data_IF_115914932152
#
_entry.id   IF_115914932152
#
_cell.length_a   1.000
_cell.length_b   1.000
_cell.length_c   1.000
_cell.angle_alpha   90.00
_cell.angle_beta   90.00
_cell.angle_gamma   90.00
#
_symmetry.space_group_name_H-M   'P 1'
#
loop_
_entity.id
_entity.type
_entity.pdbx_description
1 polymer ?
#
# COMPACT_ATOMS: atom_id res chain seq x y z
N UNK A 1 -13.36 5.78 9.98
CA UNK A 1 -12.87 5.67 8.08
C UNK A 1 -12.36 6.69 7.39
N UNK A 2 -10.92 6.64 7.61
CA UNK A 2 -10.16 7.55 7.28
C UNK A 2 -8.95 7.12 5.90
N UNK A 3 -8.91 7.64 4.94
CA UNK A 3 -8.49 7.04 3.73
C UNK A 3 -6.83 7.77 4.31
N UNK A 4 -6.75 9.06 4.88
CA UNK A 4 -5.13 9.29 5.32
C UNK A 4 -4.52 8.54 6.67
N UNK A 5 -5.10 7.76 6.66
CA UNK A 5 -4.42 7.21 7.97
C UNK A 5 -3.35 6.80 7.65
N UNK A 6 -2.03 6.65 8.33
CA UNK A 6 -0.54 6.19 8.29
C UNK A 6 -0.52 4.98 8.84
N UNK A 7 -0.52 3.98 8.43
CA UNK A 7 0.28 2.75 8.31
C UNK A 7 1.22 2.76 8.65
N UNK A 8 1.37 1.75 9.93
CA UNK A 8 3.03 2.01 10.57
C UNK A 8 4.03 0.25 10.29
N UNK A 9 4.96 -0.03 10.02
CA UNK A 9 5.33 -1.08 10.50
C UNK A 9 4.98 -2.16 11.61
N UNK A 10 4.24 -3.42 10.65
CA UNK A 10 3.79 -4.38 11.28
C UNK A 10 2.31 -3.81 11.60
N UNK A 11 1.66 -2.99 10.66
CA UNK A 11 0.59 -2.62 11.00
C UNK A 11 -0.33 -4.08 10.02
N UNK A 12 -1.53 -4.41 10.56
CA UNK A 12 -1.99 -6.09 9.96
C UNK A 12 -3.57 -4.94 9.38
N UNK A 13 -3.41 -4.86 7.61
CA UNK A 13 -4.56 -4.54 6.97
C UNK A 13 -5.44 -5.55 7.06
N UNK A 14 -6.72 -5.49 7.83
CA UNK A 14 -7.88 -6.41 7.10
C UNK A 14 -9.06 -6.11 6.66
N UNK A 15 -9.80 -6.79 5.94
CA UNK A 15 -11.59 -6.86 5.62
C UNK A 15 -12.10 -6.78 6.58
N UNK A 16 -13.45 -5.78 6.29
CA UNK A 16 -14.45 -6.06 7.39
C UNK A 16 -15.33 -7.78 7.39
N UNK A 17 -15.26 -8.36 8.16
CA UNK A 17 -16.15 -9.95 8.31
C UNK A 17 -17.52 -9.62 8.16
N UNK A 18 -17.52 -9.07 6.47
CA UNK A 18 -18.86 -9.58 5.87
C UNK A 18 -18.77 -10.27 4.40
N UNK A 19 -19.45 -10.86 3.90
CA UNK A 19 -19.81 -11.49 2.51
C UNK A 19 -19.00 -10.60 1.32
N UNK A 20 -20.08 -9.38 1.24
CA UNK A 20 -19.50 -8.34 0.35
C UNK A 20 -18.37 -7.62 0.33
N UNK A 21 -18.01 -7.38 1.24
CA UNK A 21 -16.48 -6.89 1.56
C UNK A 21 -15.57 -8.11 1.07
N UNK A 22 -15.62 -9.21 2.39
CA UNK A 22 -14.86 -9.86 1.40
C UNK A 22 -14.71 -10.44 -0.18
N UNK A 23 -15.80 -10.59 -0.79
CA UNK A 23 -16.25 -10.70 -2.27
C UNK A 23 -15.35 -9.78 -2.80
N UNK A 24 -15.01 -8.73 -2.49
CA UNK A 24 -14.60 -7.41 -3.17
C UNK A 24 -13.15 -7.82 -3.20
N UNK A 25 -12.95 -7.79 -2.28
CA UNK A 25 -10.80 -8.08 -2.21
C UNK A 25 -10.62 -9.55 -2.96
N UNK A 26 -11.55 -10.67 -2.66
CA UNK A 26 -11.08 -11.88 -3.24
C UNK A 26 -11.12 -11.73 -4.73
N UNK A 27 -12.24 -11.10 -5.44
CA UNK A 27 -12.08 -10.71 -6.65
C UNK A 27 -10.87 -9.75 -7.47
N UNK A 28 -10.72 -8.98 -6.60
CA UNK A 28 -9.44 -7.97 -6.76
C UNK A 28 -8.05 -9.03 -7.15
N UNK A 29 -7.79 -9.47 -5.82
CA UNK A 29 -6.86 -10.14 -5.91
C UNK A 29 -6.73 -11.68 -6.55
N UNK A 30 -8.00 -12.08 -6.93
CA UNK A 30 -7.78 -13.04 -8.50
C UNK A 30 -7.39 -12.41 -9.54
N UNK A 31 -7.69 -11.31 -9.96
CA UNK A 31 -7.57 -10.56 -11.06
C UNK A 31 -6.07 -9.81 -10.99
N UNK A 32 -5.52 -9.73 -9.95
CA UNK A 32 -4.03 -8.83 -9.68
C UNK A 32 -3.12 -9.78 -10.27
N UNK A 33 -2.12 -9.10 -10.70
CA UNK A 33 -0.62 -10.00 -11.41
C UNK A 33 -0.02 -10.18 -9.61
N UNK A 34 0.39 -11.23 -8.99
CA UNK A 34 1.16 -11.67 -7.69
C UNK A 34 3.08 -11.20 -8.05
N UNK A 35 3.12 -10.89 -9.00
CA UNK A 35 4.41 -10.16 -9.24
C UNK A 35 4.81 -8.85 -9.43
N UNK A 36 3.70 -7.75 -9.10
CA UNK A 36 3.63 -6.77 -9.14
C UNK A 36 4.11 -5.80 -7.37
N UNK A 37 3.78 -7.15 -6.62
CA UNK A 37 3.99 -7.02 -4.97
C UNK A 37 4.76 -6.38 -4.77
N UNK A 38 5.43 -5.05 -4.08
CA UNK A 38 6.40 -4.66 -3.25
C UNK A 38 7.09 -5.15 -2.31
N UNK A 39 7.55 -5.56 -2.09
CA UNK A 39 8.89 -6.33 -1.03
C UNK A 39 8.28 -5.76 0.18
N UNK A 40 8.08 -4.35 0.44
CA UNK A 40 8.08 -3.81 1.61
C UNK A 40 6.40 -4.40 2.84
N UNK A 41 5.41 -5.09 1.36
CA UNK A 41 3.71 -5.53 2.04
C UNK A 41 4.39 -6.60 1.76
N UNK A 42 3.00 -7.75 2.65
CA UNK A 42 3.28 -9.32 2.37
C UNK A 42 1.81 -9.21 2.33
N UNK A 43 1.19 -10.48 1.68
CA UNK A 43 -0.56 -10.68 1.47
C UNK A 43 -0.65 -12.12 1.79
N UNK A 44 -1.10 -12.41 3.08
CA UNK A 44 -1.78 -14.02 3.02
C UNK A 44 -2.80 -14.43 2.26
N UNK A 45 -3.14 -14.58 1.24
CA UNK A 45 -4.21 -15.05 0.24
C UNK A 45 -4.60 -15.81 0.67
N UNK A 46 -4.68 -17.14 1.51
CA UNK A 46 -5.53 -17.72 2.17
C UNK A 46 -6.21 -16.92 3.27
N UNK A 47 -6.02 -16.23 4.49
CA UNK A 47 -6.87 -15.08 4.98
C UNK A 47 -7.32 -13.54 4.68
N UNK A 48 -7.00 -13.16 3.17
CA UNK A 48 -6.90 -11.97 3.11
C UNK A 48 -6.68 -10.94 4.20
N UNK A 49 -5.32 -11.05 4.35
CA UNK A 49 -4.75 -10.13 5.64
C UNK A 49 -3.54 -9.91 4.89
N UNK A 50 -3.44 -8.30 4.75
CA UNK A 50 -2.27 -7.68 4.73
C UNK A 50 -1.26 -7.46 5.65
N UNK A 51 -0.01 -6.84 5.11
CA UNK A 51 0.97 -6.75 6.46
C UNK A 51 1.81 -5.91 5.52
N UNK A 52 2.10 -4.40 6.81
CA UNK A 52 3.03 -4.07 6.47
C UNK A 52 4.55 -4.41 6.98
N UNK A 53 5.54 -4.94 6.06
CA UNK A 53 6.82 -5.31 6.87
C UNK A 53 7.84 -4.56 7.24
N UNK A 54 7.73 -3.57 6.28
CA UNK A 54 8.78 -2.20 6.95
C UNK A 54 8.21 -0.85 6.11
N UNK A 55 9.25 0.27 6.09
CA UNK A 55 9.47 1.86 5.90
C UNK A 55 9.31 1.31 4.24
N UNK A 56 9.20 2.00 3.48
CA UNK A 56 9.23 1.89 2.15
C UNK A 56 10.73 2.56 1.90
N UNK A 57 11.80 2.11 0.72
CA UNK A 57 12.35 2.51 0.37
C UNK A 57 12.67 3.26 -1.17
N UNK A 58 12.99 4.49 -1.17
CA UNK A 58 13.06 5.08 -2.12
C UNK A 58 12.96 4.60 -3.62
N UNK A 59 13.27 3.59 -3.68
CA UNK A 59 13.50 2.40 -5.04
C UNK A 59 12.12 1.51 -5.35
N UNK A 60 11.40 1.67 -4.46
CA UNK A 60 10.22 0.82 -4.69
C UNK A 60 8.86 1.77 -5.09
N UNK A 61 8.97 3.46 -4.79
CA UNK A 61 8.08 4.63 -5.16
C UNK A 61 7.52 3.62 -6.94
N UNK A 62 6.56 3.42 -7.27
CA UNK A 62 5.86 2.94 -8.41
C UNK A 62 5.87 4.65 -9.33
N UNK A 63 6.55 5.81 -8.84
CA UNK A 63 6.18 6.72 -9.61
C UNK A 63 7.55 6.96 -10.07
N UNK A 64 7.85 8.13 -11.39
CA UNK A 64 8.58 8.35 -12.18
C UNK A 64 9.32 9.72 -11.96
N UNK A 65 9.03 10.08 -10.64
CA UNK A 65 9.51 11.75 -10.80
C UNK A 65 10.76 11.88 -9.87
N UNK A 66 11.15 12.89 -10.07
CA UNK A 66 12.60 13.55 -9.45
C UNK A 66 12.21 14.71 -8.29
N UNK A 67 12.59 14.29 -7.15
CA UNK A 67 11.79 14.51 -5.78
C UNK A 67 12.36 15.94 -5.37
N UNK A 68 13.78 16.54 -6.37
CA UNK A 68 14.46 17.30 -5.68
C UNK A 68 13.74 18.97 -6.51
N UNK A 69 13.03 18.67 -7.27
CA UNK A 69 12.22 19.37 -8.00
C UNK A 69 11.03 19.91 -7.32
N UNK A 70 10.46 19.20 -6.24
CA UNK A 70 9.30 19.04 -5.31
C UNK A 70 9.81 20.02 -4.49
N UNK A 71 11.62 19.33 -4.38
CA UNK A 71 11.78 20.79 -2.74
C UNK A 71 11.92 21.41 -3.11
N UNK A 72 12.86 22.18 -4.28
CA UNK A 72 12.81 23.59 -4.89
C UNK A 72 11.76 24.18 -4.85
N UNK A 73 10.80 23.72 -5.62
CA UNK A 73 9.51 24.43 -5.83
C UNK A 73 9.02 25.01 -4.10
N UNK A 74 8.71 24.43 -3.47
CA UNK A 74 8.17 24.59 -1.86
C UNK A 74 8.86 25.17 -1.16
N UNK A 75 10.31 25.51 -0.98
CA UNK A 75 11.31 25.61 -0.84
C UNK A 75 11.16 27.40 -0.96
N UNK A 76 10.12 28.06 -2.07
CA UNK A 76 9.72 29.22 -2.34
C UNK A 76 8.56 29.64 -1.97
N UNK A 77 8.27 28.95 -1.17
CA UNK A 77 6.56 28.79 -0.49
C UNK A 77 6.77 29.62 1.18
N UNK A 78 7.79 29.96 1.45
CA UNK A 78 8.03 30.90 2.54
C UNK A 78 7.79 32.33 2.23
#
# INVERSE_FOLDING_TARGET
NIPSFRCKPRDIITTKDNQRSKGLVQNYIASSDPGKLPKHLTIDTLEYKGLVNKILDRKWVGLKINELLVVEYYSRQT
#
